data_IF_380203095534
#
_entry.id   IF_380203095534
#
_cell.length_a   1.000
_cell.length_b   1.000
_cell.length_c   1.000
_cell.angle_alpha   90.00
_cell.angle_beta   90.00
_cell.angle_gamma   90.00
#
_symmetry.space_group_name_H-M   'P 1'
#
loop_
_entity.id
_entity.type
_entity.pdbx_description
1 polymer ?
#
# COMPACT_ATOMS: atom_id res chain seq x y z
N UNK A 1 -4.44 13.11 14.79
CA UNK A 1 -3.73 12.40 13.24
C UNK A 1 -2.07 12.32 13.27
N UNK A 2 -2.03 11.11 12.69
CA UNK A 2 0.37 11.18 13.04
C UNK A 2 0.66 10.96 11.22
N UNK A 3 1.33 11.78 10.97
CA UNK A 3 2.17 11.93 9.95
C UNK A 3 3.27 11.18 9.74
N UNK A 4 3.44 10.42 8.72
CA UNK A 4 4.85 9.26 8.70
C UNK A 4 5.35 9.59 7.43
N UNK A 5 6.70 9.91 7.26
CA UNK A 5 7.36 10.05 5.89
C UNK A 5 8.39 8.49 5.98
N UNK A 6 8.98 8.53 4.87
CA UNK A 6 9.45 7.09 4.53
C UNK A 6 10.39 6.83 5.86
N UNK A 7 11.52 7.84 6.08
CA UNK A 7 12.58 7.36 7.17
C UNK A 7 11.85 6.76 8.98
N UNK A 8 10.20 7.18 9.04
CA UNK A 8 9.79 7.04 10.56
C UNK A 8 9.17 5.49 9.84
N UNK A 9 8.84 5.84 8.46
CA UNK A 9 8.05 4.21 8.16
C UNK A 9 9.25 3.22 7.98
N UNK A 10 10.10 3.53 7.94
CA UNK A 10 11.39 2.15 7.58
C UNK A 10 11.97 1.58 9.31
N UNK A 11 11.62 2.56 10.12
CA UNK A 11 12.07 2.43 11.43
C UNK A 11 10.85 1.68 12.33
N UNK A 12 9.59 1.52 11.86
CA UNK A 12 8.54 0.86 12.60
C UNK A 12 8.04 -0.03 11.81
N UNK A 13 8.40 -0.71 10.63
CA UNK A 13 7.98 -1.70 10.23
C UNK A 13 8.84 -3.04 10.69
N UNK A 14 8.70 -4.06 10.96
CA UNK A 14 9.17 -4.97 11.10
C UNK A 14 8.79 -5.92 10.04
N UNK A 15 9.82 -6.81 9.44
CA UNK A 15 9.41 -7.77 7.86
C UNK A 15 8.45 -8.92 8.09
N UNK A 16 8.71 -9.92 9.14
CA UNK A 16 7.44 -10.76 9.48
C UNK A 16 6.23 -10.40 9.86
N UNK A 17 6.59 -9.19 10.91
CA UNK A 17 5.25 -8.81 10.82
C UNK A 17 4.19 -8.48 9.95
N UNK A 18 5.37 -7.61 8.95
CA UNK A 18 4.44 -7.25 7.72
C UNK A 18 3.93 -8.43 6.66
N UNK A 19 4.78 -9.59 6.69
CA UNK A 19 3.97 -10.38 5.95
C UNK A 19 2.60 -11.17 7.06
N UNK A 20 2.42 -11.02 7.81
CA UNK A 20 1.46 -11.56 8.90
C UNK A 20 0.67 -10.88 8.63
N UNK A 21 0.78 -9.65 8.25
CA UNK A 21 -0.38 -8.76 8.22
C UNK A 21 -0.84 -8.38 6.73
N UNK A 22 -0.23 -9.34 5.75
CA UNK A 22 -0.42 -9.37 4.11
C UNK A 22 -0.95 -10.65 4.40
N UNK A 23 -0.70 -11.93 5.19
CA UNK A 23 -1.51 -13.03 4.88
C UNK A 23 -2.98 -12.77 5.61
N UNK A 24 -3.14 -12.07 6.65
CA UNK A 24 -4.36 -11.66 7.23
C UNK A 24 -4.96 -10.94 5.91
N UNK A 25 -4.58 -9.80 5.61
CA UNK A 25 -5.31 -8.93 4.22
C UNK A 25 -5.99 -10.36 3.58
N UNK A 26 -5.37 -11.26 2.91
CA UNK A 26 -5.34 -12.32 1.84
C UNK A 26 -7.14 -12.89 2.59
N UNK A 27 -6.59 -13.33 3.79
CA UNK A 27 -8.15 -13.83 4.77
C UNK A 27 -9.30 -13.05 4.49
N UNK A 28 -9.32 -11.49 5.27
CA UNK A 28 -10.37 -10.77 4.54
C UNK A 28 -10.83 -10.83 3.61
N UNK A 29 -9.84 -10.69 2.68
CA UNK A 29 -10.29 -10.54 1.09
C UNK A 29 -10.93 -11.64 0.73
N UNK A 30 -10.62 -13.01 1.05
CA UNK A 30 -11.12 -14.43 0.50
C UNK A 30 -12.58 -14.38 1.29
N UNK A 31 -12.35 -14.02 2.58
CA UNK A 31 -13.69 -13.71 3.57
C UNK A 31 -14.79 -12.70 2.85
N UNK A 32 -14.64 -11.98 2.08
CA UNK A 32 -15.22 -10.74 1.09
C UNK A 32 -15.31 -9.79 2.33
N UNK A 33 -14.90 -9.53 4.09
CA UNK A 33 -15.19 -8.90 4.72
C UNK A 33 -14.32 -7.35 4.22
N UNK A 34 -14.58 -6.89 3.06
CA UNK A 34 -13.80 -5.54 2.30
C UNK A 34 -15.02 -5.18 2.15
N UNK A 35 -15.01 -3.49 1.40
CA UNK A 35 -15.42 -2.69 0.28
C UNK A 35 -14.60 -2.11 -0.28
N UNK A 36 -14.54 -1.97 -1.42
CA UNK A 36 -13.84 -1.70 -2.51
C UNK A 36 -14.44 -1.02 -3.66
N UNK A 37 -14.86 0.48 -3.55
CA UNK A 37 -15.40 0.83 -4.77
C UNK A 37 -14.43 0.90 -5.77
N UNK A 38 -15.19 1.65 -6.80
CA UNK A 38 -14.70 1.76 -8.20
C UNK A 38 -13.78 2.85 -7.80
N UNK A 39 -12.55 3.22 -8.55
CA UNK A 39 -11.36 3.77 -8.66
C UNK A 39 -11.47 4.74 -9.31
N UNK A 40 -12.01 6.35 -8.78
CA UNK A 40 -11.85 7.57 -9.89
C UNK A 40 -10.49 7.54 -9.88
N UNK A 41 -10.18 7.64 -11.63
CA UNK A 41 -9.18 8.18 -12.21
C UNK A 41 -9.48 9.99 -13.06
N UNK A 42 -9.04 10.78 -12.90
CA UNK A 42 -8.88 12.15 -13.01
C UNK A 42 -7.47 12.44 -13.77
N UNK A 43 -7.52 12.91 -15.11
CA UNK A 43 -6.58 12.43 -16.57
C UNK A 43 -6.84 14.10 -16.99
N UNK A 44 -5.69 14.27 -17.10
CA UNK A 44 -5.26 15.73 -17.90
C UNK A 44 -4.25 15.75 -19.21
N UNK A 45 -4.08 15.36 -20.24
CA UNK A 45 -3.24 15.15 -21.27
C UNK A 45 -2.49 13.61 -20.95
N UNK A 46 -1.55 13.79 -20.21
CA UNK A 46 -0.29 12.24 -19.69
C UNK A 46 -0.19 12.63 -17.98
N UNK A 47 -0.95 13.46 -17.28
CA UNK A 47 -1.13 13.53 -16.03
C UNK A 47 -2.59 12.38 -15.66
N UNK A 48 -2.29 11.94 -14.12
CA UNK A 48 -3.26 10.99 -13.75
C UNK A 48 -3.04 11.20 -12.39
N UNK A 49 -4.13 11.64 -11.89
CA UNK A 49 -4.13 11.31 -10.38
C UNK A 49 -5.35 10.38 -9.84
N UNK A 50 -4.91 9.46 -8.95
CA UNK A 50 -5.72 8.26 -8.94
C UNK A 50 -6.34 8.06 -7.38
N UNK A 51 -7.55 8.05 -6.98
CA UNK A 51 -8.55 7.77 -5.74
C UNK A 51 -8.71 6.33 -5.75
N UNK A 52 -8.27 5.32 -4.79
CA UNK A 52 -8.46 4.38 -4.17
C UNK A 52 -8.88 3.97 -2.98
N UNK A 53 -9.93 4.37 -2.59
CA UNK A 53 -10.62 3.81 -1.32
C UNK A 53 -10.54 2.37 -1.09
N UNK A 54 -10.36 2.35 0.36
CA UNK A 54 -10.67 0.43 1.24
C UNK A 54 -11.15 0.43 2.23
N UNK A 55 -12.60 0.03 2.30
CA UNK A 55 -13.27 -0.25 3.81
C UNK A 55 -12.86 -1.42 4.45
N UNK A 56 -12.47 -1.75 5.40
CA UNK A 56 -12.57 -3.11 6.27
C UNK A 56 -13.45 -2.19 7.24
N UNK A 57 -13.80 -3.10 8.78
CA UNK A 57 -14.34 -3.10 9.40
C UNK A 57 -14.00 -2.05 10.50
N UNK A 58 -12.53 -2.04 10.48
CA UNK A 58 -11.49 -1.34 11.23
C UNK A 58 -11.10 -0.27 11.01
N UNK A 59 -10.93 -0.07 9.80
CA UNK A 59 -10.15 1.13 9.48
C UNK A 59 -10.80 1.36 7.60
N UNK A 60 -10.69 2.73 7.12
CA UNK A 60 -11.13 3.25 5.53
C UNK A 60 -9.60 3.22 5.19
N UNK A 61 -8.83 2.52 4.32
CA UNK A 61 -7.55 3.31 3.85
C UNK A 61 -8.22 3.84 2.78
N UNK A 62 -7.62 5.10 2.10
CA UNK A 62 -7.31 5.79 0.91
C UNK A 62 -5.70 5.55 0.44
N UNK A 63 -5.56 5.28 -0.62
CA UNK A 63 -4.31 5.46 -1.54
C UNK A 63 -4.92 6.62 -2.84
N UNK A 64 -3.79 7.94 -2.27
CA UNK A 64 -3.86 8.94 -3.15
C UNK A 64 -2.66 8.57 -3.82
N UNK A 65 -2.85 8.78 -5.50
CA UNK A 65 -1.44 8.03 -6.26
C UNK A 65 -1.63 9.30 -7.54
N UNK A 66 -0.19 10.09 -7.98
CA UNK A 66 0.12 10.32 -9.16
C UNK A 66 0.36 10.11 -9.60
N UNK A 67 0.14 10.14 -11.11
CA UNK A 67 1.25 9.23 -12.15
C UNK A 67 1.43 10.39 -13.30
N UNK A 68 2.90 11.34 -13.17
CA UNK A 68 2.95 12.01 -13.95
C UNK A 68 4.71 11.75 -14.86
N UNK A 69 4.40 11.01 -16.07
CA UNK A 69 5.39 10.56 -16.78
C UNK A 69 6.67 11.37 -16.93
N UNK A 70 6.15 12.55 -17.24
CA UNK A 70 7.72 13.82 -17.45
C UNK A 70 8.26 13.52 -16.20
N UNK A 71 7.98 13.53 -15.16
CA UNK A 71 8.46 13.94 -13.59
C UNK A 71 10.27 13.51 -13.77
N UNK A 72 10.76 12.09 -14.83
CA UNK A 72 11.57 11.73 -14.89
C UNK A 72 12.58 12.31 -15.29
N UNK A 73 12.08 13.55 -16.32
CA UNK A 73 13.24 14.86 -17.35
C UNK A 73 13.39 15.30 -15.81
N UNK A 74 12.90 15.36 -14.70
CA UNK A 74 13.03 16.56 -13.76
C UNK A 74 14.13 16.08 -12.51
N UNK A 75 14.06 14.65 -12.59
CA UNK A 75 14.76 13.91 -11.67
C UNK A 75 13.55 13.48 -10.52
N UNK A 76 12.36 13.74 -10.60
CA UNK A 76 11.15 13.55 -9.62
C UNK A 76 11.08 11.86 -10.51
N UNK A 77 9.86 11.27 -9.26
CA UNK A 77 9.33 10.05 -9.12
C UNK A 77 7.68 9.77 -10.32
N UNK A 78 8.26 9.29 -10.85
CA UNK A 78 7.04 9.61 -12.16
C UNK A 78 5.23 9.22 -11.47
N UNK A 79 5.72 8.07 -9.81
CA UNK A 79 4.38 8.07 -9.56
C UNK A 79 4.97 8.45 -8.19
N UNK A 80 4.14 9.14 -7.60
CA UNK A 80 3.74 9.59 -6.13
C UNK A 80 2.82 9.67 -5.35
N UNK A 81 2.72 9.50 -3.91
CA UNK A 81 1.11 9.43 -3.32
C UNK A 81 1.39 9.33 -1.87
N UNK A 82 0.12 9.37 -1.41
CA UNK A 82 -0.21 9.20 0.16
C UNK A 82 -0.93 8.26 0.08
N UNK A 83 -0.77 7.60 1.47
CA UNK A 83 -1.23 6.57 2.02
C UNK A 83 -2.70 7.18 3.13
N UNK A 84 -3.60 7.40 3.17
CA UNK A 84 -4.55 8.44 4.33
C UNK A 84 -5.70 6.86 5.02
N UNK A 85 -5.08 6.81 6.35
CA UNK A 85 -6.29 6.59 7.05
C UNK A 85 -7.60 7.08 7.93
N UNK A 86 -8.39 6.23 8.20
CA UNK A 86 -9.77 7.01 8.77
C UNK A 86 -10.05 5.70 10.02
N UNK A 87 -10.35 5.64 11.16
CA UNK A 87 -11.63 5.34 12.03
C UNK A 87 -12.46 4.85 10.70
N UNK A 88 -13.04 3.39 11.11
CA UNK A 88 -13.96 3.24 10.36
C UNK A 88 -15.70 3.72 10.98
N UNK A 89 -15.60 4.03 12.49
CA UNK A 89 -16.63 3.73 13.05
C UNK A 89 -16.99 5.59 13.01
N UNK A 90 -16.38 6.35 12.98
CA UNK A 90 -16.46 7.91 13.33
C UNK A 90 -15.85 8.68 11.94
N UNK A 91 -15.17 7.93 11.21
CA UNK A 91 -14.48 8.56 9.93
C UNK A 91 -13.34 9.22 10.52
N UNK A 92 -12.66 9.67 11.60
CA UNK A 92 -12.11 10.41 12.43
C UNK A 92 -10.67 10.26 11.51
N UNK A 93 -9.53 11.19 11.00
CA UNK A 93 -8.45 10.93 10.67
C UNK A 93 -7.64 10.20 11.54
N UNK A 94 -6.80 9.03 11.19
CA UNK A 94 -5.73 8.88 11.72
C UNK A 94 -4.37 8.84 11.86
N UNK A 95 -4.18 8.43 10.56
CA UNK A 95 -3.16 8.55 9.63
C UNK A 95 -2.93 9.00 8.46
N UNK A 96 -1.78 9.50 8.15
CA UNK A 96 -0.79 10.21 6.71
C UNK A 96 0.05 9.48 6.34
N UNK A 97 0.11 8.50 5.67
CA UNK A 97 1.96 8.36 5.72
C UNK A 97 2.16 7.93 3.59
N UNK A 98 3.83 8.27 4.23
CA UNK A 98 4.37 8.25 2.47
C UNK A 98 3.79 7.00 1.59
N UNK A 99 3.44 7.20 0.45
CA UNK A 99 2.25 5.93 0.46
C UNK A 99 3.39 4.98 -0.65
N UNK A 100 4.42 5.75 -1.15
CA UNK A 100 5.17 5.06 -2.41
C UNK A 100 6.27 3.76 -1.03
N UNK A 101 6.59 4.40 -0.18
CA UNK A 101 7.27 3.84 0.98
C UNK A 101 6.67 2.21 1.44
N UNK A 102 4.96 2.73 1.68
CA UNK A 102 4.05 1.90 2.28
C UNK A 102 3.76 1.13 1.21
N UNK A 103 3.80 1.40 -0.16
CA UNK A 103 3.66 0.34 -1.43
C UNK A 103 5.09 -0.35 -1.46
N UNK A 104 6.02 0.39 -1.60
CA UNK A 104 7.24 -0.92 -1.76
C UNK A 104 7.29 -2.04 -0.18
N UNK A 105 6.98 -1.71 0.48
CA UNK A 105 6.70 -2.98 1.88
C UNK A 105 5.92 -3.79 2.04
N UNK A 106 4.25 -3.17 1.23
CA UNK A 106 3.36 -4.17 0.89
C UNK A 106 4.25 -5.19 0.23
N UNK A 107 4.64 -4.28 -0.99
CA UNK A 107 4.60 -5.53 -2.06
C UNK A 107 5.88 -6.38 -2.35
N UNK A 108 7.05 -5.90 -1.14
CA UNK A 108 7.73 -6.90 -0.91
C UNK A 108 7.35 -8.08 0.08
N UNK A 109 6.65 -7.65 0.84
CA UNK A 109 5.74 -8.86 1.95
C UNK A 109 4.87 -9.65 1.01
N UNK A 110 4.05 -8.82 0.02
CA UNK A 110 3.48 -9.93 -1.26
C UNK A 110 4.34 -11.28 -1.61
N UNK A 111 5.28 -10.87 -1.92
CA UNK A 111 6.35 -11.46 -2.00
C UNK A 111 6.83 -12.44 -1.75
N UNK A 112 7.43 -12.29 -0.21
CA UNK A 112 7.77 -12.99 0.95
C UNK A 112 6.41 -14.32 1.25
N UNK A 113 5.25 -13.70 1.24
CA UNK A 113 4.25 -14.48 1.96
C UNK A 113 4.37 -15.28 0.44
N UNK A 114 4.02 -15.21 -0.80
CA UNK A 114 4.32 -16.31 -2.21
C UNK A 114 5.39 -16.99 -1.62
N UNK A 115 6.86 -16.61 -1.19
CA UNK A 115 7.81 -17.45 -1.20
C UNK A 115 7.56 -18.50 0.01
N UNK A 116 6.87 -18.35 1.08
CA UNK A 116 6.95 -18.47 2.63
C UNK A 116 5.68 -19.92 1.91
N UNK A 117 5.09 -20.00 1.42
CA UNK A 117 4.07 -21.11 1.21
C UNK A 117 4.04 -21.69 -0.52
N UNK A 118 4.51 -21.28 -1.31
CA UNK A 118 5.11 -21.90 -2.39
C UNK A 118 6.42 -22.19 -2.99
N UNK A 119 7.32 -21.69 -2.10
CA UNK A 119 9.10 -22.29 -2.40
C UNK A 119 9.38 -23.54 -1.88
N UNK A 120 9.68 -24.44 -2.38
CA UNK A 120 10.23 -25.93 -1.89
C UNK A 120 11.04 -25.11 -0.66
N UNK A 121 11.34 -26.46 0.53
CA UNK A 121 11.81 -26.13 1.83
C UNK A 121 13.78 -25.77 1.67
N UNK A 122 13.93 -26.22 0.77
CA UNK A 122 15.51 -26.56 0.24
C UNK A 122 15.75 -25.52 -0.67
N UNK A 123 15.11 -24.69 -1.13
CA UNK A 123 15.63 -22.95 -1.61
C UNK A 123 16.42 -22.24 -0.68
N UNK A 124 17.48 -21.69 -1.44
CA UNK A 124 18.38 -21.06 -0.84
C UNK A 124 18.81 -19.74 -1.99
N UNK A 125 17.75 -19.53 -3.02
CA UNK A 125 17.93 -18.60 -3.79
C UNK A 125 16.60 -18.32 -4.69
N UNK A 126 16.46 -16.93 -4.52
CA UNK A 126 15.48 -15.96 -4.78
C UNK A 126 15.93 -15.25 -6.31
N UNK A 127 15.75 -15.77 -7.82
CA UNK A 127 15.59 -14.70 -8.80
C UNK A 127 14.64 -13.45 -8.63
N UNK A 128 15.04 -12.22 -8.85
CA UNK A 128 14.54 -11.13 -8.83
C UNK A 128 14.28 -10.11 -10.45
#
# INVERSE_FOLDING_TARGET
MIVLDSEQIDKLIDRNEMMDQIEEAYKIFKAGDYYMPPRPCVEDANKTMMYMPCYTKEVIGTKILSIFPDNAKLGLPSIDGIMYLNDYKTGKPLAVMDGQRVTAWRTGAVGGVGIRHLSRKDCHTVGI
#
